data_IF_361694333774
#
_entry.id   IF_361694333774
#
_cell.length_a   1.000
_cell.length_b   1.000
_cell.length_c   1.000
_cell.angle_alpha   90.00
_cell.angle_beta   90.00
_cell.angle_gamma   90.00
#
_symmetry.space_group_name_H-M   'P 1'
#
loop_
_entity.id
_entity.type
_entity.pdbx_description
1 polymer ?
#
# COMPACT_ATOMS: atom_id res chain seq x y z
N UNK A 1 -5.97 13.03 -2.37
CA UNK A 1 -4.98 12.10 -1.41
C UNK A 1 -5.89 11.91 -0.20
N UNK A 2 -5.72 10.82 0.41
CA UNK A 2 -6.07 10.36 1.68
C UNK A 2 -4.91 10.44 2.43
N UNK A 3 -5.04 11.49 3.72
CA UNK A 3 -4.07 11.13 4.97
C UNK A 3 -4.33 10.63 6.26
N UNK A 4 -5.39 10.09 6.35
CA UNK A 4 -5.59 9.19 7.96
C UNK A 4 -5.79 7.84 6.91
N UNK A 5 -4.84 7.20 6.85
CA UNK A 5 -4.91 5.74 6.44
C UNK A 5 -4.31 5.14 7.10
N UNK A 6 -4.71 3.39 7.38
CA UNK A 6 -3.99 2.31 8.06
C UNK A 6 -2.71 2.18 7.31
N UNK A 7 -1.90 1.75 7.87
CA UNK A 7 -0.72 1.12 7.55
C UNK A 7 -0.44 0.25 8.17
N UNK A 8 0.67 -0.94 7.99
CA UNK A 8 1.46 -1.69 8.21
C UNK A 8 2.73 -1.73 8.55
N UNK A 9 3.44 -1.97 9.51
CA UNK A 9 4.77 -1.83 9.74
C UNK A 9 5.59 -3.61 9.33
N UNK A 10 6.60 -3.29 9.01
CA UNK A 10 7.61 -4.94 8.81
C UNK A 10 7.26 -5.82 9.52
N UNK A 11 7.25 -5.69 10.77
CA UNK A 11 6.82 -6.92 11.35
C UNK A 11 5.72 -7.18 12.06
N UNK A 12 4.83 -6.32 11.38
CA UNK A 12 2.87 -6.69 11.48
C UNK A 12 2.49 -8.14 11.08
N UNK A 13 2.04 -8.47 11.98
CA UNK A 13 1.49 -10.12 11.27
C UNK A 13 0.14 -10.07 10.44
N UNK A 14 0.39 -10.96 9.44
CA UNK A 14 -0.65 -11.34 8.18
C UNK A 14 -2.21 -11.48 9.35
N UNK A 15 -2.23 -12.03 9.68
CA UNK A 15 -3.35 -11.93 11.07
C UNK A 15 -3.95 -10.17 11.56
N UNK A 16 -3.11 -9.51 11.60
CA UNK A 16 -3.45 -7.86 11.74
C UNK A 16 -3.69 -7.21 10.78
N UNK A 17 -3.18 -7.28 9.69
CA UNK A 17 -2.66 -7.02 8.51
C UNK A 17 -4.54 -7.75 7.87
N UNK A 18 -5.09 -8.92 7.92
CA UNK A 18 -6.02 -9.14 7.60
C UNK A 18 -7.20 -8.43 8.08
N UNK A 19 -6.97 -8.52 9.53
CA UNK A 19 -8.01 -7.28 10.17
C UNK A 19 -8.29 -6.45 9.92
N UNK A 20 -7.26 -5.27 9.25
CA UNK A 20 -7.36 -3.96 8.67
C UNK A 20 -7.86 -3.88 7.64
N UNK A 21 -7.50 -5.02 6.23
CA UNK A 21 -8.15 -4.84 5.47
C UNK A 21 -9.54 -5.37 5.28
N UNK A 22 -10.39 -6.04 5.84
CA UNK A 22 -11.24 -6.50 6.19
C UNK A 22 -12.28 -5.41 6.95
N UNK A 23 -11.70 -4.23 7.86
CA UNK A 23 -12.48 -3.32 8.86
C UNK A 23 -12.16 -1.98 7.31
N UNK A 24 -11.20 -2.01 6.89
CA UNK A 24 -11.16 -0.59 6.09
C UNK A 24 -11.75 -0.90 4.38
N UNK A 25 -11.54 0.41 4.07
CA UNK A 25 -12.02 0.36 2.85
C UNK A 25 -11.20 0.32 1.72
N UNK A 26 -9.97 0.19 1.61
CA UNK A 26 -8.81 -0.24 0.82
C UNK A 26 -8.59 -1.49 0.77
N UNK A 27 -8.21 -1.72 -0.68
CA UNK A 27 -7.73 -2.96 -0.79
C UNK A 27 -6.25 -3.67 -0.74
N UNK A 28 -5.77 -2.82 0.41
CA UNK A 28 -4.16 -3.03 0.39
C UNK A 28 -3.75 -2.08 1.46
N UNK A 29 -2.37 -1.99 2.25
CA UNK A 29 -1.70 -1.24 3.11
C UNK A 29 -0.55 -0.82 2.50
N UNK A 30 0.46 0.06 3.05
CA UNK A 30 1.74 0.23 2.84
C UNK A 30 1.97 0.34 4.09
N UNK A 31 2.89 -0.69 3.88
CA UNK A 31 4.19 -1.19 4.89
C UNK A 31 5.20 0.06 5.09
N UNK A 32 5.81 -0.02 5.83
CA UNK A 32 6.72 1.05 7.10
C UNK A 32 7.28 0.29 7.41
N UNK A 33 8.59 1.11 7.20
CA UNK A 33 9.98 0.79 8.57
C UNK A 33 9.47 1.66 9.93
N UNK A 34 10.45 1.21 10.41
CA UNK A 34 10.65 2.15 11.77
C UNK A 34 11.04 3.95 11.89
N UNK A 35 11.39 4.46 10.58
CA UNK A 35 11.38 5.41 10.42
C UNK A 35 9.88 6.06 9.37
N UNK A 36 9.19 5.59 9.17
CA UNK A 36 8.07 5.88 8.52
C UNK A 36 7.97 5.62 6.93
N UNK A 37 9.27 5.20 6.74
CA UNK A 37 9.47 5.49 5.54
C UNK A 37 8.97 3.98 4.69
N UNK A 38 8.13 4.17 3.38
CA UNK A 38 7.31 3.08 2.92
C UNK A 38 8.40 2.23 2.49
N UNK A 39 8.09 0.79 2.45
CA UNK A 39 9.33 -0.02 2.19
C UNK A 39 8.39 -1.03 1.14
N UNK A 40 7.10 -1.67 1.26
CA UNK A 40 6.17 -2.27 0.37
C UNK A 40 5.00 -1.91 0.27
N UNK A 41 4.22 -2.59 0.23
CA UNK A 41 2.57 -2.39 -0.23
C UNK A 41 2.12 -4.10 -0.20
N UNK A 42 0.81 -4.14 0.83
CA UNK A 42 0.72 -5.42 0.92
C UNK A 42 -0.46 -5.72 0.79
N UNK A 43 -1.66 -6.22 -0.07
CA UNK A 43 -2.39 -6.64 -0.45
C UNK A 43 -3.34 -7.49 -0.65
N UNK A 44 -5.03 -7.64 -1.10
CA UNK A 44 -5.24 -8.87 -0.47
C UNK A 44 -5.16 -10.32 -1.52
N UNK A 45 -4.43 -9.93 -2.64
CA UNK A 45 -3.76 -10.68 -3.66
C UNK A 45 -2.80 -11.44 -2.99
N UNK A 46 -2.24 -10.25 -2.33
CA UNK A 46 -0.19 -11.30 -1.55
C UNK A 46 -0.65 -11.96 -0.24
N UNK A 47 -2.04 -12.09 0.14
CA UNK A 47 -2.05 -13.17 1.25
C UNK A 47 -2.84 -14.35 0.45
N UNK A 48 -3.63 -13.84 -0.46
CA UNK A 48 -4.03 -15.39 -1.37
C UNK A 48 -2.96 -15.74 -2.01
N UNK A 49 -1.98 -15.67 -2.54
CA UNK A 49 -0.67 -16.27 -3.28
C UNK A 49 0.35 -17.05 -2.31
N UNK A 50 0.62 -16.43 -1.19
CA UNK A 50 0.73 -17.11 -0.08
C UNK A 50 -0.22 -18.37 0.62
N UNK A 51 -1.12 -18.66 0.42
CA UNK A 51 -2.72 -19.31 0.95
C UNK A 51 -2.30 -20.46 -0.22
N UNK A 52 -2.76 -20.00 -1.58
CA UNK A 52 -2.34 -20.77 -2.78
C UNK A 52 -0.68 -21.88 -2.73
N UNK A 53 -0.09 -21.14 -2.40
CA UNK A 53 1.53 -21.70 -2.11
C UNK A 53 1.66 -22.63 -0.77
N UNK A 54 0.90 -22.93 0.00
CA UNK A 54 0.41 -23.49 1.25
C UNK A 54 1.46 -22.96 2.70
N UNK A 55 1.11 -21.42 2.63
CA UNK A 55 1.93 -20.96 3.45
C UNK A 55 1.44 -20.77 4.64
N UNK A 56 1.86 -20.57 6.29
CA UNK A 56 1.31 -20.76 7.44
C UNK A 56 1.18 -19.54 7.84
N UNK A 57 0.30 -19.07 6.97
CA UNK A 57 -0.23 -17.34 7.63
C UNK A 57 -0.26 -16.77 8.94
N UNK A 58 -0.07 -18.10 9.89
CA UNK A 58 0.24 -16.90 11.63
C UNK A 58 1.30 -16.83 11.30
N UNK A 59 2.45 -17.51 10.94
CA UNK A 59 4.04 -17.41 11.14
C UNK A 59 4.77 -16.31 9.98
N UNK A 60 3.43 -15.79 9.32
CA UNK A 60 4.24 -14.93 8.32
C UNK A 60 4.15 -13.34 9.02
N UNK A 61 4.75 -12.05 8.76
CA UNK A 61 4.46 -11.02 8.46
C UNK A 61 4.75 -9.88 7.03
N UNK A 62 3.93 -8.70 7.40
CA UNK A 62 4.47 -7.85 6.08
C UNK A 62 5.35 -8.22 5.23
N UNK A 63 6.68 -8.08 5.86
CA UNK A 63 7.35 -8.32 4.91
C UNK A 63 7.84 -9.45 4.34
N UNK A 64 7.14 -10.66 4.76
CA UNK A 64 7.43 -12.08 4.14
C UNK A 64 6.74 -11.81 3.04
N UNK A 65 5.51 -11.36 2.64
CA UNK A 65 4.11 -11.61 1.97
C UNK A 65 3.88 -10.30 1.37
N UNK A 66 4.68 -8.79 1.11
CA UNK A 66 4.75 -7.62 0.63
C UNK A 66 5.04 -7.89 -0.15
N UNK A 67 4.96 -7.02 -1.70
CA UNK A 67 5.55 -6.31 -2.91
C UNK A 67 6.34 -4.99 -2.67
N UNK A 68 7.62 -5.31 -2.49
CA UNK A 68 8.77 -4.52 -2.19
C UNK A 68 9.08 -3.45 -3.03
N UNK A 69 9.79 -2.20 -2.90
CA UNK A 69 9.91 -1.22 -3.36
C UNK A 69 8.20 -0.70 -4.18
N UNK A 70 7.69 -0.11 -3.83
CA UNK A 70 6.51 0.39 -4.33
C UNK A 70 6.76 1.43 -5.26
N UNK A 71 5.70 1.71 -6.39
CA UNK A 71 5.60 2.89 -6.88
C UNK A 71 5.40 3.91 -6.29
N UNK A 72 5.97 4.78 -5.92
CA UNK A 72 5.70 6.37 -4.80
C UNK A 72 5.44 7.45 -5.63
N UNK A 73 4.70 8.45 -5.48
CA UNK A 73 4.99 9.93 -5.84
C UNK A 73 4.98 10.99 -4.74
N UNK A 74 4.77 12.32 -5.32
CA UNK A 74 5.33 13.19 -4.55
C UNK A 74 4.06 14.06 -4.49
N UNK A 75 4.01 15.34 -3.84
CA UNK A 75 3.06 15.92 -3.35
C UNK A 75 2.08 16.55 -4.69
N UNK A 76 3.38 16.77 -5.21
CA UNK A 76 2.74 17.98 -6.71
C UNK A 76 2.78 17.22 -7.79
N UNK A 77 2.78 15.91 -7.69
CA UNK A 77 3.09 14.69 -9.20
C UNK A 77 1.37 15.18 -9.37
N UNK A 78 1.56 15.32 -10.81
CA UNK A 78 0.42 15.13 -11.59
C UNK A 78 -1.09 14.19 -11.52
N UNK A 79 -1.96 14.73 -11.28
CA UNK A 79 -3.00 13.72 -11.68
C UNK A 79 -2.99 12.62 -12.83
N UNK A 80 -2.26 13.09 -13.97
CA UNK A 80 -1.75 11.94 -15.18
C UNK A 80 -1.43 11.10 -14.78
N UNK A 81 -0.31 11.75 -14.30
CA UNK A 81 1.06 10.76 -13.69
C UNK A 81 0.87 9.76 -13.05
N UNK A 82 -0.47 10.24 -12.25
CA UNK A 82 -0.34 9.34 -11.08
C UNK A 82 -1.52 7.98 -11.67
N UNK A 83 -2.58 8.33 -12.97
CA UNK A 83 -3.55 7.69 -13.80
C UNK A 83 -2.37 7.22 -14.29
N UNK A 84 -1.38 6.93 -14.93
CA UNK A 84 -0.60 6.60 -15.61
C UNK A 84 0.05 5.18 -14.71
N UNK A 85 0.97 5.66 -13.83
CA UNK A 85 0.93 4.23 -12.83
C UNK A 85 0.06 3.31 -13.07
N UNK A 86 -0.77 3.85 -12.45
CA UNK A 86 -2.08 3.02 -11.60
C UNK A 86 -2.27 2.06 -12.73
N UNK A 87 -2.96 2.37 -14.13
CA UNK A 87 -2.60 1.52 -15.42
C UNK A 87 -1.57 0.55 -15.44
N UNK A 88 -0.31 1.36 -15.68
CA UNK A 88 0.99 0.15 -16.50
C UNK A 88 0.81 -0.95 -15.15
N UNK A 89 1.04 -0.22 -13.81
CA UNK A 89 1.36 -1.58 -12.71
C UNK A 89 0.29 -2.24 -11.98
N UNK A 90 -1.05 -1.85 -12.33
CA UNK A 90 -2.06 -2.43 -12.56
C UNK A 90 -2.26 -2.46 -10.85
N UNK A 91 -1.88 -1.78 -9.93
CA UNK A 91 -1.91 -1.02 -8.82
C UNK A 91 -3.31 -0.45 -8.01
N UNK A 92 -3.32 -1.08 -6.79
CA UNK A 92 -4.84 0.08 -5.77
C UNK A 92 -4.41 0.58 -5.23
N UNK A 93 -3.54 1.15 -5.14
CA UNK A 93 -3.36 2.96 -4.60
C UNK A 93 -1.35 3.13 -4.56
N UNK A 94 -1.35 4.40 -4.70
CA UNK A 94 0.21 5.01 -4.57
C UNK A 94 0.31 5.97 -3.53
N UNK A 95 1.67 5.19 -2.74
CA UNK A 95 2.16 6.07 -1.21
C UNK A 95 2.54 6.99 -2.18
N UNK A 96 1.77 8.55 -1.02
CA UNK A 96 2.80 9.93 -1.28
C UNK A 96 3.73 10.30 -0.39
N UNK A 97 4.62 10.35 -0.95
CA UNK A 97 6.14 10.68 0.50
C UNK A 97 6.26 12.04 -0.28
N UNK A 98 7.30 12.18 1.15
CA UNK A 98 8.17 14.07 1.19
C UNK A 98 8.79 13.67 0.09
N UNK A 99 9.27 14.76 -0.34
CA UNK A 99 10.05 15.30 -1.33
C UNK A 99 11.76 14.67 -1.55
N UNK A 100 12.11 14.65 -0.26
CA UNK A 100 13.49 14.24 -0.34
C UNK A 100 13.71 12.64 0.40
N UNK A 101 12.51 12.02 0.91
CA UNK A 101 12.83 11.20 1.81
C UNK A 101 11.70 10.02 0.61
N UNK A 102 11.54 8.94 1.76
CA UNK A 102 10.36 8.29 1.25
C UNK A 102 9.38 7.93 2.56
N UNK A 103 9.41 9.44 3.33
CA UNK A 103 8.62 9.14 4.31
C UNK A 103 7.05 9.67 3.97
N UNK A 104 6.10 8.93 4.48
CA UNK A 104 4.99 8.91 3.94
C UNK A 104 3.87 9.96 4.18
N UNK A 105 3.51 10.48 3.44
CA UNK A 105 2.19 11.57 3.61
C UNK A 105 0.60 11.28 3.60
N UNK A 106 0.71 10.16 2.80
CA UNK A 106 -0.87 9.80 2.51
C UNK A 106 -1.10 8.71 1.46
N UNK A 107 -2.14 8.86 1.21
CA UNK A 107 -2.06 7.80 -0.30
C UNK A 107 -2.97 8.21 -1.27
N UNK A 108 -2.76 7.86 -2.61
CA UNK A 108 -3.67 7.58 -3.59
C UNK A 108 -4.38 6.78 -4.34
N UNK A 109 -5.83 6.44 -4.01
CA UNK A 109 -6.29 5.52 -4.80
C UNK A 109 -7.10 5.55 -5.91
N UNK A 110 -7.07 4.36 -6.38
CA UNK A 110 -8.15 4.39 -7.88
C UNK A 110 -9.26 5.66 -7.18
N UNK A 111 -10.17 5.33 -6.30
CA UNK A 111 -11.47 6.45 -6.34
C UNK A 111 -10.85 7.73 -5.92
N UNK A 112 -9.84 7.85 -5.23
CA UNK A 112 -9.52 9.39 -5.08
C UNK A 112 -9.21 10.09 -6.25
N UNK A 113 -8.56 9.13 -7.57
CA UNK A 113 -8.45 9.98 -8.87
C UNK A 113 -9.90 9.86 -9.38
N UNK A 114 -10.21 8.99 -9.81
CA UNK A 114 -11.97 9.29 -10.39
C UNK A 114 -12.60 10.20 -9.84
N UNK A 115 -12.67 10.82 -8.49
CA UNK A 115 -13.59 11.55 -7.45
C UNK A 115 -12.87 13.09 -8.36
N UNK A 116 -11.43 13.30 -8.26
CA UNK A 116 -10.45 14.53 -8.79
C UNK A 116 -11.43 14.96 -9.99
N UNK A 117 -11.17 13.83 -11.19
CA UNK A 117 -11.93 14.05 -12.79
C UNK A 117 -13.63 14.06 -12.53
N UNK A 118 -14.24 14.21 -11.44
CA UNK A 118 -15.95 14.20 -11.52
C UNK A 118 -16.08 15.68 -10.94
#
# INVERSE_FOLDING_TARGET
>A
MTTQIDIAKENTTVEEISAKLFAGEFNGLPVLDDNEFVTGIVTAIDILKAIQKGKNLRAMRAKDIMTPNPSVVKKDTSIDDIIDIIIKKEIVMVPVVEDNTNKIIGVVTRLDVITEKL
#
